data_IF_936485894605
#
_entry.id   IF_936485894605
#
_cell.length_a   1.000
_cell.length_b   1.000
_cell.length_c   1.000
_cell.angle_alpha   90.00
_cell.angle_beta   90.00
_cell.angle_gamma   90.00
#
_symmetry.space_group_name_H-M   'P 1'
#
loop_
_entity.id
_entity.type
_entity.pdbx_description
1 polymer ?
#
# COMPACT_ATOMS: atom_id res chain seq x y z
N UNK A 1 -4.68 -18.15 6.73
CA UNK A 1 -4.41 -18.87 5.49
C UNK A 1 -4.61 -18.13 4.10
N UNK A 2 -3.23 -18.04 3.16
CA UNK A 2 -3.09 -17.70 1.87
C UNK A 2 -4.88 -17.33 1.11
N UNK A 3 -4.80 -16.04 0.85
CA UNK A 3 -6.00 -15.93 -0.14
C UNK A 3 -6.13 -16.58 -1.53
N UNK A 4 -6.62 -17.10 -1.70
CA UNK A 4 -6.78 -17.53 -3.16
C UNK A 4 -7.33 -16.85 -4.31
N UNK A 5 -8.37 -16.68 -4.07
CA UNK A 5 -9.29 -15.50 -4.77
C UNK A 5 -9.58 -14.75 -4.10
N UNK A 6 -9.98 -13.21 -4.47
CA UNK A 6 -10.50 -11.77 -3.80
C UNK A 6 -11.47 -12.38 -3.28
N UNK A 7 -12.46 -13.15 -3.08
CA UNK A 7 -13.68 -13.19 -1.76
C UNK A 7 -13.34 -14.05 -1.08
N UNK A 8 -12.02 -14.62 -1.01
CA UNK A 8 -11.51 -14.42 0.08
C UNK A 8 -10.82 -13.47 1.12
N UNK A 9 -10.62 -12.34 0.42
CA UNK A 9 -10.33 -11.65 1.07
C UNK A 9 -11.44 -10.96 2.17
N UNK A 10 -12.62 -11.55 2.13
CA UNK A 10 -13.67 -11.11 3.07
C UNK A 10 -13.18 -11.90 4.34
N UNK A 11 -12.27 -12.69 4.30
CA UNK A 11 -12.31 -14.43 5.81
C UNK A 11 -10.95 -13.93 5.75
N UNK A 12 -10.23 -13.76 5.11
CA UNK A 12 -8.39 -13.31 5.47
C UNK A 12 -8.57 -12.77 7.07
N UNK A 13 -7.44 -13.98 7.78
CA UNK A 13 -7.17 -13.40 8.84
C UNK A 13 -6.18 -12.15 8.78
N UNK A 14 -4.90 -12.30 7.81
CA UNK A 14 -3.85 -10.87 7.75
C UNK A 14 -4.08 -9.81 6.65
N UNK A 15 -4.48 -9.00 6.80
CA UNK A 15 -4.24 -8.06 5.41
C UNK A 15 -3.24 -6.85 5.44
N UNK A 16 -2.66 -6.89 4.34
CA UNK A 16 -1.97 -5.53 4.62
C UNK A 16 -2.66 -5.07 3.24
N UNK A 17 -2.71 -3.22 3.51
CA UNK A 17 -3.62 -2.59 2.80
C UNK A 17 -2.90 -1.44 2.49
N UNK A 18 -2.18 -1.29 1.15
CA UNK A 18 -1.44 0.07 0.54
C UNK A 18 -2.41 1.02 -0.14
N UNK A 19 -1.99 2.54 0.06
CA UNK A 19 -2.84 3.63 -0.13
C UNK A 19 -1.57 4.32 -0.49
N UNK A 20 -1.52 5.10 -2.12
CA UNK A 20 -0.93 5.93 -2.54
C UNK A 20 -1.39 7.56 -2.29
N UNK A 21 -0.20 8.62 -2.20
CA UNK A 21 -0.14 10.02 -1.70
C UNK A 21 -1.79 10.47 -1.91
N UNK A 22 -2.00 10.16 -3.76
CA UNK A 22 -2.57 11.08 -4.69
C UNK A 22 -4.41 11.06 -3.68
N UNK A 23 -4.48 9.56 -2.94
CA UNK A 23 -5.61 9.14 -2.74
C UNK A 23 -5.88 9.70 -0.87
N UNK A 24 -4.96 10.42 -0.34
CA UNK A 24 -5.19 10.45 0.96
C UNK A 24 -4.41 12.11 1.47
N UNK A 25 -3.59 12.75 0.42
CA UNK A 25 -3.38 13.64 0.33
C UNK A 25 -3.73 15.45 -0.26
N UNK A 26 -3.63 16.68 0.19
CA UNK A 26 -4.21 17.76 -0.08
C UNK A 26 -5.42 17.64 -0.53
N UNK A 27 -5.93 17.97 -1.69
CA UNK A 27 -7.79 17.85 -1.87
C UNK A 27 -8.56 16.50 -1.60
N UNK A 28 -7.33 15.48 -1.37
CA UNK A 28 -7.99 13.84 -1.29
C UNK A 28 -8.18 13.51 -0.04
N UNK A 29 -7.30 14.34 0.96
CA UNK A 29 -7.69 13.91 2.39
C UNK A 29 -8.99 13.91 3.39
N UNK A 30 -9.97 13.72 2.82
CA UNK A 30 -10.92 13.85 3.12
C UNK A 30 -11.32 12.07 2.58
N UNK A 31 -10.79 11.55 2.03
CA UNK A 31 -10.93 9.56 2.09
C UNK A 31 -10.38 8.98 3.12
N UNK A 32 -9.31 9.38 4.02
CA UNK A 32 -8.85 9.22 5.18
C UNK A 32 -9.98 8.50 6.02
N UNK A 33 -11.24 9.26 6.56
CA UNK A 33 -12.28 8.57 7.05
C UNK A 33 -12.84 7.53 6.58
N UNK A 34 -13.11 7.89 5.00
CA UNK A 34 -13.51 6.47 4.23
C UNK A 34 -12.51 5.63 4.26
N UNK A 35 -11.56 5.07 4.19
CA UNK A 35 -10.60 4.14 4.44
C UNK A 35 -11.13 3.54 5.49
N UNK A 36 -10.40 4.48 6.76
CA UNK A 36 -10.30 3.76 7.94
C UNK A 36 -11.82 2.93 8.02
N UNK A 37 -12.89 3.32 8.59
CA UNK A 37 -14.42 3.00 7.99
C UNK A 37 -13.71 1.64 7.56
N UNK A 38 -13.39 0.92 6.29
CA UNK A 38 -13.20 -0.07 5.51
C UNK A 38 -12.44 -0.98 6.20
N UNK A 39 -11.01 -0.16 7.11
CA UNK A 39 -10.63 -1.12 7.52
C UNK A 39 -10.72 -1.53 9.05
N UNK A 40 -11.35 -0.42 9.38
CA UNK A 40 -12.23 -0.62 10.72
C UNK A 40 -13.06 -2.17 11.09
N UNK A 41 -14.02 -2.10 9.92
CA UNK A 41 -14.53 -3.05 9.09
C UNK A 41 -14.19 -4.33 9.16
N UNK A 42 -13.21 -4.27 8.77
CA UNK A 42 -11.64 -5.72 8.54
C UNK A 42 -11.38 -5.56 10.11
N UNK A 43 -11.05 -4.93 10.75
CA UNK A 43 -10.92 -5.17 12.48
C UNK A 43 -11.75 -5.65 12.99
N UNK A 44 -12.88 -4.97 13.07
CA UNK A 44 -14.47 -5.57 13.74
C UNK A 44 -14.51 -7.38 13.63
N UNK A 45 -14.02 -7.54 12.10
CA UNK A 45 -14.32 -9.13 11.90
C UNK A 45 -13.26 -9.62 12.72
N UNK A 46 -12.56 -9.63 13.26
CA UNK A 46 -11.10 -10.09 14.15
C UNK A 46 -9.84 -10.36 13.34
N UNK A 47 -9.92 -9.52 11.78
CA UNK A 47 -8.70 -9.75 10.85
C UNK A 47 -7.82 -8.70 11.43
N UNK A 48 -6.60 -9.06 11.44
CA UNK A 48 -5.29 -8.48 11.26
C UNK A 48 -4.42 -7.79 10.64
N UNK A 49 -5.27 -6.22 10.54
CA UNK A 49 -5.21 -5.10 9.59
C UNK A 49 -3.52 -4.64 9.27
N UNK A 50 -2.92 -4.32 8.61
CA UNK A 50 -1.96 -3.27 8.55
C UNK A 50 -2.26 -2.13 7.26
N UNK A 51 -1.73 -1.30 7.42
CA UNK A 51 -1.82 0.03 6.59
C UNK A 51 -0.65 0.40 6.32
N UNK A 52 0.31 -0.21 5.05
CA UNK A 52 0.88 0.64 4.46
C UNK A 52 0.61 2.26 3.95
N UNK A 53 1.35 3.20 4.35
CA UNK A 53 0.51 4.51 3.97
C UNK A 53 2.15 5.64 3.21
N UNK A 54 1.66 6.20 2.49
CA UNK A 54 2.20 7.70 1.56
C UNK A 54 1.73 8.85 1.53
N UNK A 55 2.70 10.06 1.55
CA UNK A 55 1.71 11.13 1.42
C UNK A 55 2.51 12.20 2.67
N UNK A 56 3.32 11.61 3.78
CA UNK A 56 4.11 12.77 4.56
C UNK A 56 4.49 13.67 4.02
N UNK A 57 5.02 13.10 2.38
CA UNK A 57 5.95 14.89 2.24
C UNK A 57 4.86 15.63 1.66
N UNK A 58 3.31 15.17 1.03
CA UNK A 58 2.61 15.66 0.28
C UNK A 58 2.02 16.53 1.59
N UNK A 59 1.58 15.96 2.72
CA UNK A 59 0.86 16.40 3.87
C UNK A 59 2.10 17.66 4.40
N UNK A 60 3.13 17.68 4.39
CA UNK A 60 3.61 18.45 5.12
C UNK A 60 4.33 19.57 4.23
N UNK A 61 3.89 19.72 3.21
CA UNK A 61 4.18 20.74 2.24
C UNK A 61 3.96 22.08 2.56
N UNK A 62 2.23 22.11 2.93
CA UNK A 62 1.72 23.52 3.52
C UNK A 62 2.28 24.07 4.40
N UNK A 63 2.79 23.39 5.90
CA UNK A 63 3.19 23.69 6.74
C UNK A 63 4.57 24.29 6.77
N UNK A 64 5.20 23.85 5.67
CA UNK A 64 6.86 24.40 5.54
C UNK A 64 6.77 25.57 4.52
N UNK A 65 5.34 26.45 4.27
CA UNK A 65 5.17 27.11 3.29
C UNK A 65 6.10 27.03 1.83
N UNK A 66 5.93 25.72 1.59
CA UNK A 66 6.36 25.75 0.13
C UNK A 66 4.92 25.44 -1.05
N UNK A 67 4.92 26.23 -2.01
CA UNK A 67 4.80 26.29 -3.11
C UNK A 67 4.42 24.62 -3.96
N UNK A 68 5.13 23.91 -4.10
CA UNK A 68 5.45 22.97 -5.18
C UNK A 68 6.23 21.77 -4.18
N UNK A 69 6.17 20.70 -4.39
CA UNK A 69 7.04 19.43 -3.77
C UNK A 69 9.08 19.95 -4.15
N UNK A 70 9.10 19.99 -2.98
CA UNK A 70 10.71 20.02 -3.07
C UNK A 70 11.68 19.02 -3.93
N UNK A 71 12.61 19.63 -4.50
CA UNK A 71 13.46 18.53 -5.48
C UNK A 71 14.85 18.14 -4.59
N UNK A 72 15.25 18.90 -3.48
CA UNK A 72 16.41 18.36 -2.92
C UNK A 72 15.92 18.00 -1.81
N UNK A 73 16.62 16.44 -1.57
CA UNK A 73 16.28 15.84 -0.30
C UNK A 73 16.40 16.14 0.79
N UNK A 74 17.27 16.90 1.30
CA UNK A 74 17.37 17.91 2.84
C UNK A 74 15.49 18.41 2.87
N UNK A 75 15.03 18.93 2.14
CA UNK A 75 13.87 19.56 2.64
C UNK A 75 12.50 18.48 2.09
N UNK A 76 12.70 17.89 1.17
CA UNK A 76 11.88 16.47 1.11
C UNK A 76 12.01 15.63 2.34
N UNK A 77 12.62 15.71 3.25
CA UNK A 77 13.05 14.98 4.28
C UNK A 77 12.47 15.67 5.58
N UNK A 78 12.93 17.10 6.01
CA UNK A 78 11.96 17.83 6.07
C UNK A 78 10.18 17.87 6.05
N UNK A 79 9.91 18.07 5.29
CA UNK A 79 8.16 18.09 5.02
C UNK A 79 7.73 16.52 4.86
N UNK A 80 8.61 15.51 4.79
CA UNK A 80 8.40 14.23 5.48
C UNK A 80 8.03 13.66 6.95
N UNK A 81 9.07 14.56 7.38
CA UNK A 81 9.12 14.46 9.51
C UNK A 81 8.18 15.21 9.62
N UNK A 82 7.34 16.87 9.37
CA UNK A 82 6.41 17.16 9.34
C UNK A 82 5.19 16.84 9.10
N UNK A 83 5.13 16.09 8.07
CA UNK A 83 3.99 15.44 7.28
C UNK A 83 3.74 14.15 7.99
N UNK A 84 4.57 13.46 8.33
CA UNK A 84 4.23 11.86 9.17
C UNK A 84 3.65 12.28 10.66
N UNK A 85 3.96 12.99 11.27
CA UNK A 85 3.31 13.28 12.26
C UNK A 85 1.82 13.44 12.48
N UNK A 86 1.70 14.62 11.02
CA UNK A 86 -0.01 14.97 11.17
C UNK A 86 -0.88 13.82 10.43
N UNK A 87 -0.17 13.10 9.59
CA UNK A 87 -0.84 12.10 9.02
C UNK A 87 -1.04 10.25 10.18
N UNK A 88 -0.20 10.92 10.61
CA UNK A 88 -0.12 9.35 12.02
C UNK A 88 -1.66 10.31 12.79
N UNK A 89 -1.34 11.36 13.02
CA UNK A 89 -2.64 11.88 13.87
C UNK A 89 -3.97 12.15 12.77
N UNK A 90 -3.95 11.98 11.99
CA UNK A 90 -5.41 12.29 11.17
C UNK A 90 -5.61 10.84 11.21
N UNK A 91 -5.42 9.96 10.58
CA UNK A 91 -5.45 8.17 10.93
C UNK A 91 -6.02 7.82 12.52
N UNK A 92 -4.93 7.79 13.28
CA UNK A 92 -5.88 8.54 14.65
C UNK A 92 -6.71 8.73 15.11
N UNK A 93 -7.21 10.05 14.82
CA UNK A 93 -8.42 10.59 14.82
C UNK A 93 -9.58 9.63 14.24
N UNK A 94 -9.53 9.60 12.69
CA UNK A 94 -10.37 9.05 12.28
C UNK A 94 -10.81 7.74 13.01
N UNK A 95 -9.73 6.72 13.27
CA UNK A 95 -9.91 5.49 14.42
C UNK A 95 -10.46 5.38 15.49
N UNK A 96 -10.20 6.69 15.78
CA UNK A 96 -11.11 7.16 17.42
C UNK A 96 -12.29 6.58 17.83
N UNK A 97 -13.26 6.83 16.59
CA UNK A 97 -14.95 6.28 16.89
C UNK A 97 -15.15 4.58 16.71
N UNK A 98 -14.01 3.81 16.60
CA UNK A 98 -14.19 2.36 16.17
C UNK A 98 -13.03 1.91 17.61
N UNK A 99 -12.66 2.41 18.05
CA UNK A 99 -12.48 2.01 19.70
C UNK A 99 -10.40 1.36 19.23
N UNK A 100 -10.19 1.99 17.78
CA UNK A 100 -8.44 1.32 17.13
C UNK A 100 -7.21 2.45 17.58
N UNK A 101 -6.22 2.05 18.05
CA UNK A 101 -5.48 2.67 18.38
C UNK A 101 -4.43 2.44 17.55
N UNK A 102 -3.93 3.32 16.24
CA UNK A 102 -2.38 3.19 15.69
C UNK A 102 -1.40 2.86 16.25
N UNK A 103 -0.66 1.96 15.66
CA UNK A 103 0.55 1.64 16.22
C UNK A 103 1.52 2.43 14.75
N UNK A 104 2.60 3.43 15.35
CA UNK A 104 3.36 3.84 13.92
C UNK A 104 4.55 3.20 13.52
N UNK A 105 4.93 2.58 12.67
CA UNK A 105 5.94 1.78 12.13
C UNK A 105 6.76 2.56 10.95
N UNK A 106 7.96 3.09 11.13
CA UNK A 106 9.29 3.72 9.82
C UNK A 106 10.26 2.72 9.55
N UNK A 107 10.11 2.42 8.43
CA UNK A 107 11.05 1.86 8.09
C UNK A 107 11.35 2.03 6.46
N UNK A 108 12.99 1.47 6.21
CA UNK A 108 13.80 1.59 5.17
C UNK A 108 13.15 0.23 4.34
N UNK A 109 13.60 -0.06 3.06
CA UNK A 109 13.90 -1.01 2.22
C UNK A 109 15.23 -1.77 3.21
N UNK A 110 16.01 -0.83 3.46
CA UNK A 110 17.81 -1.48 3.60
C UNK A 110 17.36 -2.04 5.75
N UNK A 111 16.41 -1.74 5.98
CA UNK A 111 15.92 -2.50 7.62
C UNK A 111 15.00 -3.71 7.25
N UNK A 112 14.27 -3.96 6.00
CA UNK A 112 13.66 -5.14 5.53
C UNK A 112 14.90 -6.17 5.06
N UNK A 113 15.85 -5.47 4.16
CA UNK A 113 16.90 -6.18 3.77
C UNK A 113 17.80 -6.69 4.94
N UNK A 114 18.41 -6.12 5.65
CA UNK A 114 19.22 -6.53 6.67
C UNK A 114 18.36 -7.31 7.99
N UNK A 115 19.25 -8.91 8.18
CA UNK A 115 18.56 -9.78 9.13
C UNK A 115 18.10 -9.71 10.37
N UNK A 116 19.02 -8.13 11.18
CA UNK A 116 18.54 -8.18 12.23
C UNK A 116 17.66 -6.88 12.29
N UNK A 117 17.82 -6.13 11.63
CA UNK A 117 16.65 -5.09 11.63
C UNK A 117 15.32 -5.65 11.20
N UNK A 118 15.21 -6.84 9.99
CA UNK A 118 13.86 -7.80 9.69
C UNK A 118 13.40 -7.93 10.87
N UNK A 119 14.22 -8.71 11.29
CA UNK A 119 13.62 -9.75 12.48
C UNK A 119 12.82 -8.89 13.67
N UNK A 120 13.57 -7.62 13.92
CA UNK A 120 12.90 -6.71 15.07
C UNK A 120 11.69 -6.25 14.08
N UNK A 121 12.14 -5.62 13.33
CA UNK A 121 10.67 -5.05 12.87
C UNK A 121 9.37 -5.78 12.74
N UNK A 122 9.82 -7.07 12.29
CA UNK A 122 8.55 -8.08 12.08
C UNK A 122 7.79 -8.49 13.80
N UNK A 123 8.95 -8.95 14.72
CA UNK A 123 8.40 -8.85 16.39
C UNK A 123 7.72 -7.88 17.27
N UNK A 124 8.24 -7.16 16.31
CA UNK A 124 7.45 -5.63 17.03
C UNK A 124 6.01 -5.85 16.08
N UNK A 125 5.91 -6.12 15.05
CA UNK A 125 4.77 -5.97 14.29
C UNK A 125 3.71 -7.17 14.99
N UNK A 126 4.65 -7.97 14.93
CA UNK A 126 3.62 -9.17 15.68
C UNK A 126 2.93 -8.88 16.89
N UNK A 127 4.14 -8.39 17.87
CA UNK A 127 3.75 -7.67 19.08
C UNK A 127 2.60 -6.59 18.99
N UNK A 128 2.55 -5.57 18.04
CA UNK A 128 1.35 -4.84 17.84
C UNK A 128 0.08 -5.74 17.40
N UNK A 129 0.05 -6.39 16.69
CA UNK A 129 -1.21 -7.52 15.79
C UNK A 129 -1.96 -8.25 17.33
N UNK A 130 -0.98 -8.57 18.04
CA UNK A 130 -1.56 -9.63 19.59
C UNK A 130 -1.74 -8.39 20.23
N UNK A 131 -1.65 -7.30 20.50
CA UNK A 131 -2.53 -6.56 21.06
C UNK A 131 -3.32 -5.50 20.32
N UNK A 132 -4.32 -5.92 19.28
CA UNK A 132 -5.17 -5.43 18.14
C UNK A 132 -4.75 -3.77 18.30
N UNK A 133 -3.61 -3.54 17.78
CA UNK A 133 -3.31 -2.50 17.17
C UNK A 133 -3.04 -2.11 16.00
N UNK A 134 -3.56 -1.12 15.45
CA UNK A 134 -3.68 -1.51 14.20
C UNK A 134 -2.42 -0.79 13.37
N UNK A 135 -0.81 -1.62 12.85
CA UNK A 135 -0.17 -0.98 12.53
C UNK A 135 -0.49 -0.06 11.47
N UNK A 136 0.45 0.91 11.70
CA UNK A 136 0.39 2.17 10.19
C UNK A 136 1.98 2.54 9.61
N UNK A 137 2.12 1.73 9.16
CA UNK A 137 3.95 1.79 8.16
C UNK A 137 3.38 2.89 6.97
N UNK A 138 4.85 3.21 7.27
CA UNK A 138 5.17 3.93 6.42
C UNK A 138 6.73 4.03 6.07
N UNK A 139 7.50 4.66 4.80
CA UNK A 139 9.34 4.36 4.79
C UNK A 139 9.52 5.93 5.66
N UNK A 140 10.87 5.39 6.08
CA UNK A 140 11.77 6.31 7.38
C UNK A 140 12.44 7.36 6.00
N UNK A 141 11.50 8.41 5.62
CA UNK A 141 12.55 9.28 4.88
C UNK A 141 13.21 9.88 5.00
N UNK A 142 13.27 10.28 6.79
CA UNK A 142 14.11 11.14 7.67
C UNK A 142 15.95 10.48 7.17
N UNK A 143 15.49 9.21 7.32
CA UNK A 143 16.76 8.46 6.51
C UNK A 143 17.17 7.40 5.36
N UNK A 144 16.08 7.71 4.65
CA UNK A 144 16.08 6.85 3.41
C UNK A 144 17.29 7.57 2.47
N UNK A 145 17.81 7.22 1.73
CA UNK A 145 18.62 7.80 0.84
C UNK A 145 18.44 7.85 -0.82
N UNK A 146 18.21 9.00 -1.71
CA UNK A 146 17.57 9.23 -2.76
C UNK A 146 17.68 7.77 -4.34
N UNK A 147 18.45 6.99 -3.80
CA UNK A 147 18.64 6.03 -4.33
C UNK A 147 17.33 5.29 -4.43
N UNK A 148 16.38 5.10 -3.66
CA UNK A 148 15.17 4.71 -3.56
C UNK A 148 14.27 6.10 -4.35
N UNK A 149 14.35 5.66 -5.10
CA UNK A 149 13.13 6.81 -6.15
C UNK A 149 11.58 6.11 -6.08
N UNK A 150 11.08 7.33 -5.53
CA UNK A 150 9.37 7.83 -5.59
C UNK A 150 9.01 6.35 -6.27
N UNK A 151 7.72 6.33 -5.60
CA UNK A 151 6.78 4.91 -5.56
C UNK A 151 6.95 3.83 -4.56
N UNK A 152 8.12 3.71 -4.14
CA UNK A 152 8.47 2.90 -3.06
C UNK A 152 7.34 2.04 -2.17
N UNK A 153 6.36 2.41 -1.85
CA UNK A 153 5.42 2.25 -0.95
C UNK A 153 4.30 1.05 -1.46
N UNK A 154 4.51 1.19 -2.65
CA UNK A 154 3.90 -0.12 -2.94
C UNK A 154 5.10 -1.67 -2.95
N UNK A 155 6.27 -1.34 -3.31
CA UNK A 155 7.34 -2.60 -3.14
C UNK A 155 7.57 -2.64 -1.09
N UNK A 156 6.89 -1.59 -0.56
CA UNK A 156 7.33 -1.77 0.81
C UNK A 156 5.76 -2.44 1.54
N UNK A 157 4.75 -2.02 1.27
CA UNK A 157 3.55 -3.17 0.86
C UNK A 157 3.92 -3.96 0.50
N UNK A 158 4.55 -4.81 -0.19
CA UNK A 158 5.31 -6.26 -1.12
C UNK A 158 5.69 -6.83 0.32
N UNK A 159 6.58 -5.83 0.49
CA UNK A 159 7.74 -6.63 1.84
C UNK A 159 7.31 -6.46 2.97
N UNK A 160 6.31 -5.63 3.19
CA UNK A 160 5.99 -6.05 4.81
C UNK A 160 4.78 -7.16 4.62
N UNK A 161 4.10 -7.07 3.70
CA UNK A 161 3.12 -8.39 3.01
C UNK A 161 3.82 -10.36 3.72
N UNK A 162 5.13 -9.51 2.97
CA UNK A 162 6.18 -10.67 2.98
C UNK A 162 6.67 -10.96 4.72
N UNK A 163 7.16 -10.16 5.55
CA UNK A 163 7.03 -9.55 6.63
C UNK A 163 6.65 -10.23 7.39
N UNK A 164 5.35 -10.19 6.97
CA UNK A 164 4.16 -10.69 8.51
C UNK A 164 3.42 -11.76 7.88
N UNK A 165 3.62 -12.55 6.60
CA UNK A 165 3.13 -14.10 5.90
C UNK A 165 1.79 -13.51 6.45
N UNK A 166 1.40 -12.63 5.23
CA UNK A 166 0.10 -11.85 5.12
C UNK A 166 -0.65 -12.49 4.60
N UNK A 167 -2.06 -13.12 4.58
CA UNK A 167 -2.77 -13.59 4.04
C UNK A 167 -3.65 -13.02 2.79
N UNK A 168 -3.25 -11.99 2.49
CA UNK A 168 -3.73 -10.29 1.29
C UNK A 168 -2.96 -9.32 1.13
N UNK A 169 -2.73 -9.25 0.29
CA UNK A 169 -2.33 -7.67 0.33
C UNK A 169 -2.73 -6.90 -0.86
N UNK A 170 -3.70 -5.84 -0.37
CA UNK A 170 -5.03 -4.95 -1.16
C UNK A 170 -4.00 -3.12 -1.66
N UNK A 171 -3.46 -3.25 -2.63
CA UNK A 171 -3.09 -1.55 -3.26
C UNK A 171 -3.95 -1.29 -4.09
N UNK A 172 -3.85 -0.16 -3.23
CA UNK A 172 -5.04 0.68 -3.95
C UNK A 172 -4.51 2.13 -4.80
N UNK A 173 -4.76 2.08 -5.61
CA UNK A 173 -4.98 2.87 -7.03
C UNK A 173 -5.79 3.81 -6.87
N UNK A 174 -6.04 4.57 -8.18
CA UNK A 174 -6.58 5.88 -8.44
C UNK A 174 -7.31 5.34 -10.12
N UNK A 175 -7.10 3.90 -10.19
CA UNK A 175 -7.72 3.13 -11.05
C UNK A 175 -8.90 2.37 -10.70
N UNK A 176 -10.07 1.62 -11.23
CA UNK A 176 -10.69 0.63 -10.80
C UNK A 176 -9.80 -0.64 -11.15
N UNK A 177 -9.23 -0.98 -12.25
CA UNK A 177 -8.75 -2.78 -12.70
C UNK A 177 -7.29 -1.84 -13.43
N UNK A 178 -6.24 -3.15 -13.06
CA UNK A 178 -5.47 -2.75 -14.41
C UNK A 178 -6.11 -2.83 -15.99
N UNK A 179 -5.23 -2.51 -16.93
CA UNK A 179 -5.68 -2.68 -18.38
C UNK A 179 -4.59 -2.82 -19.06
N UNK A 180 -4.55 -3.60 -20.49
CA UNK A 180 -4.24 -4.16 -20.75
C UNK A 180 -3.40 -3.11 -21.60
N UNK A 181 -3.54 -1.68 -21.92
CA UNK A 181 -3.32 -0.37 -22.17
C UNK A 181 -3.73 0.79 -21.57
N UNK A 182 -3.44 2.16 -21.39
CA UNK A 182 -3.44 3.19 -21.06
C UNK A 182 -4.73 3.39 -20.78
N UNK A 183 -6.26 3.54 -20.20
CA UNK A 183 -7.50 4.08 -20.56
C UNK A 183 -8.10 4.56 -21.11
N UNK A 184 -7.20 5.71 -21.53
CA UNK A 184 -7.06 6.38 -22.39
C UNK A 184 -7.48 6.33 -23.94
N UNK A 185 -6.80 4.81 -24.31
CA UNK A 185 -7.26 4.40 -25.41
C UNK A 185 -8.29 3.15 -25.59
N UNK A 186 -9.32 3.54 -26.58
CA UNK A 186 -10.24 2.78 -26.72
C UNK A 186 -10.31 1.58 -26.92
N UNK A 187 -8.98 1.00 -27.11
CA UNK A 187 -8.55 -0.31 -27.36
C UNK A 187 -7.94 -0.98 -25.70
N UNK A 188 -8.21 -0.47 -24.48
CA UNK A 188 -7.77 -0.76 -24.08
C UNK A 188 -9.00 -2.13 -23.01
N UNK A 189 -8.52 -2.89 -22.76
CA UNK A 189 -9.08 -4.06 -21.97
C UNK A 189 -9.02 -4.33 -20.27
N UNK A 190 -9.98 -4.34 -19.44
CA UNK A 190 -9.68 -4.70 -17.91
C UNK A 190 -8.86 -5.87 -17.72
N UNK A 191 -8.01 -6.05 -17.28
CA UNK A 191 -7.29 -7.32 -16.55
C UNK A 191 -8.05 -7.38 -15.41
N UNK A 192 -8.72 -8.78 -15.75
CA UNK A 192 -9.46 -9.45 -14.34
C UNK A 192 -8.55 -10.22 -13.37
N UNK A 193 -8.01 -10.91 -14.02
CA UNK A 193 -6.89 -12.07 -13.18
C UNK A 193 -5.58 -12.07 -13.92
N UNK A 194 -4.75 -11.74 -12.55
CA UNK A 194 -3.26 -12.34 -13.36
C UNK A 194 -2.73 -13.41 -12.97
N UNK A 195 -2.53 -14.71 -13.50
CA UNK A 195 -1.58 -16.26 -12.80
C UNK A 195 -0.46 -15.91 -12.74
N UNK A 196 0.50 -16.71 -11.63
CA UNK A 196 1.42 -16.68 -11.34
C UNK A 196 2.99 -16.48 -12.20
N UNK A 197 2.62 -17.05 -13.43
CA UNK A 197 3.18 -17.40 -14.84
C UNK A 197 2.74 -16.84 -15.84
N UNK A 198 1.73 -15.80 -15.64
CA UNK A 198 1.19 -14.90 -16.76
C UNK A 198 2.69 -14.20 -16.97
N UNK A 199 2.49 -13.80 -18.79
CA UNK A 199 3.88 -13.15 -19.23
C UNK A 199 2.66 -11.47 -19.41
N UNK A 200 3.24 -10.20 -19.00
CA UNK A 200 2.65 -8.67 -19.21
C UNK A 200 3.99 -7.85 -19.66
N UNK A 201 4.95 -8.94 -20.62
CA UNK A 201 6.07 -7.93 -20.90
C UNK A 201 5.41 -7.01 -22.58
N UNK A 202 4.09 -7.41 -22.48
CA UNK A 202 3.56 -7.09 -23.86
C UNK A 202 2.38 -6.33 -23.60
N UNK A 203 2.49 -5.99 -21.88
CA UNK A 203 1.16 -4.84 -21.92
C UNK A 203 1.73 -3.42 -21.27
N UNK A 204 1.10 -2.46 -21.77
CA UNK A 204 1.64 -1.01 -21.86
C UNK A 204 0.93 -0.54 -20.66
N UNK A 205 1.61 -0.39 -19.47
CA UNK A 205 1.47 0.25 -18.23
C UNK A 205 1.98 1.61 -18.01
N UNK A 206 1.02 2.81 -18.51
CA UNK A 206 1.06 3.91 -18.56
C UNK A 206 2.32 4.10 -19.41
N UNK A 207 2.64 5.55 -19.22
CA UNK A 207 4.53 5.80 -20.47
C UNK A 207 5.50 5.12 -20.28
N UNK A 208 5.36 3.89 -19.70
CA UNK A 208 6.31 3.23 -18.88
C UNK A 208 6.51 2.26 -19.21
N UNK A 209 7.46 1.11 -19.65
CA UNK A 209 7.43 -0.64 -20.15
C UNK A 209 7.63 -0.87 -18.74
N UNK A 210 7.18 -2.14 -18.42
CA UNK A 210 6.87 -2.38 -16.91
C UNK A 210 8.78 -2.76 -16.42
N UNK A 211 9.63 -2.07 -17.22
CA UNK A 211 11.38 -2.40 -17.23
C UNK A 211 11.89 -0.93 -17.17
N UNK A 212 11.10 0.06 -16.98
CA UNK A 212 11.68 0.86 -16.76
C UNK A 212 11.40 2.01 -15.22
N UNK A 213 12.44 2.19 -15.09
CA UNK A 213 12.24 2.75 -13.04
C UNK A 213 11.66 4.39 -13.25
N UNK A 214 10.25 4.33 -12.84
CA UNK A 214 9.28 5.42 -13.16
C UNK A 214 8.63 5.63 -11.72
N UNK A 215 8.39 6.55 -11.48
CA UNK A 215 8.14 7.58 -10.02
C UNK A 215 6.87 6.95 -9.82
N UNK A 216 6.51 5.66 -9.74
CA UNK A 216 4.65 5.57 -9.37
C UNK A 216 3.94 5.28 -10.52
N UNK A 217 2.68 4.63 -10.48
CA UNK A 217 2.03 4.39 -11.40
C UNK A 217 1.34 2.71 -11.39
N UNK A 218 0.78 2.57 -12.38
CA UNK A 218 0.91 1.09 -12.60
C UNK A 218 1.36 -0.13 -12.72
N UNK A 219 2.88 0.70 -13.50
CA UNK A 219 4.11 -0.56 -13.46
C UNK A 219 4.67 -0.69 -12.09
N UNK A 220 4.48 0.13 -10.95
CA UNK A 220 5.19 0.20 -9.38
C UNK A 220 3.95 -0.61 -8.75
N UNK A 221 3.22 -0.82 -9.07
CA UNK A 221 1.96 -1.73 -8.62
C UNK A 221 1.97 -3.44 -9.21
N UNK A 222 2.18 -3.68 -10.14
CA UNK A 222 1.98 -4.56 -11.44
C UNK A 222 3.82 -5.70 -10.35
N UNK A 223 4.89 -4.68 -10.17
CA UNK A 223 6.11 -4.98 -10.16
C UNK A 223 5.82 -5.87 -8.23
N UNK A 224 5.07 -4.93 -7.57
CA UNK A 224 4.78 -5.35 -6.02
C UNK A 224 3.99 -6.16 -5.82
N UNK A 225 2.95 -6.20 -6.76
CA UNK A 225 1.81 -7.14 -7.02
C UNK A 225 2.12 -8.74 -7.47
N UNK A 226 3.53 -8.82 -8.48
CA UNK A 226 4.34 -9.47 -8.60
C UNK A 226 5.36 -10.50 -7.60
N UNK A 227 5.78 -9.52 -6.66
CA UNK A 227 6.65 -9.28 -5.49
C UNK A 227 6.20 -10.26 -4.67
N UNK A 228 4.67 -9.96 -4.14
CA UNK A 228 3.92 -10.39 -3.47
C UNK A 228 3.15 -11.97 -3.71
N UNK A 229 2.57 -11.74 -4.74
CA UNK A 229 2.30 -13.10 -5.86
C UNK A 229 3.40 -14.53 -5.52
N UNK A 230 4.66 -13.41 -6.01
CA UNK A 230 6.01 -14.56 -6.00
C UNK A 230 5.90 -15.71 -4.85
N UNK A 231 5.29 -14.97 -3.40
CA UNK A 231 5.83 -15.44 -2.28
C UNK A 231 4.34 -15.40 -1.71
N UNK A 232 3.30 -16.56 -2.32
CA UNK A 232 2.29 -17.32 -2.18
C UNK A 232 1.57 -16.10 -0.74
N UNK A 233 1.26 -15.03 -1.64
CA UNK A 233 -0.02 -13.83 -1.19
C UNK A 233 -0.98 -13.08 -2.29
N UNK A 234 -2.17 -13.38 -1.84
CA UNK A 234 -3.05 -13.02 -2.74
C UNK A 234 -2.82 -11.71 -3.12
N UNK A 235 -3.19 -11.10 -4.88
CA UNK A 235 -2.97 -9.69 -4.43
C UNK A 235 -4.40 -9.26 -4.94
N UNK A 236 -4.75 -7.79 -4.56
CA UNK A 236 -5.93 -7.00 -5.07
C UNK A 236 -5.39 -6.00 -5.58
N UNK A 237 -5.34 -5.05 -6.78
CA UNK A 237 -5.41 -3.97 -7.18
C UNK A 237 -6.69 -3.38 -7.70
N UNK A 238 -6.97 -2.31 -6.83
CA UNK A 238 -8.24 -2.17 -6.76
C UNK A 238 -8.10 0.04 -7.20
N UNK A 239 -9.15 0.23 -6.90
CA UNK A 239 -9.39 2.16 -6.57
C UNK A 239 -10.05 1.91 -4.99
N UNK A 240 -9.39 2.83 -4.40
CA UNK A 240 -8.95 3.59 -3.59
C UNK A 240 -10.89 3.46 -3.60
N UNK A 241 -11.67 4.35 -3.81
CA UNK A 241 -12.93 4.40 -3.60
C UNK A 241 -13.78 3.21 -3.72
N UNK A 242 -13.30 2.34 -3.83
CA UNK A 242 -13.58 0.88 -3.48
C UNK A 242 -13.04 -0.31 -2.60
N UNK A 243 -12.45 0.80 -1.98
CA UNK A 243 -11.90 -0.29 -0.46
C UNK A 243 -12.76 -1.06 0.60
N UNK A 244 -13.83 -0.86 0.71
CA UNK A 244 -14.97 -1.31 1.29
C UNK A 244 -15.29 -2.64 0.57
N UNK A 245 -16.05 -2.47 -0.90
CA UNK A 245 -15.87 -3.68 -1.76
C UNK A 245 -15.09 -4.41 -1.69
N UNK A 246 -13.61 -4.04 -1.66
CA UNK A 246 -12.35 -5.33 -1.58
C UNK A 246 -12.50 -5.73 -0.20
N UNK A 247 -12.17 -5.32 0.59
CA UNK A 247 -11.95 -5.59 2.04
C UNK A 247 -13.32 -6.63 2.41
N UNK A 248 -14.47 -6.32 1.49
CA UNK A 248 -15.60 -7.70 1.84
C UNK A 248 -15.43 -8.85 0.67
N UNK A 249 -14.46 -8.92 -0.41
CA UNK A 249 -14.31 -9.70 -1.08
C UNK A 249 -15.08 -9.54 -2.69
N UNK A 250 -15.49 -8.48 -2.80
CA UNK A 250 -16.37 -8.05 -4.33
C UNK A 250 -15.38 -8.54 -4.80
N UNK A 251 -15.99 -8.86 -6.17
CA UNK A 251 -15.93 -9.28 -7.69
C UNK A 251 -15.54 -7.56 -8.58
N UNK A 252 -14.23 -7.08 -8.08
CA UNK A 252 -13.64 -6.01 -8.32
C UNK A 252 -12.03 -5.94 -8.76
N UNK A 253 -11.85 -4.93 -9.65
CA UNK A 253 -10.51 -4.72 -9.69
C UNK A 253 -9.12 -6.17 -10.54
N UNK A 254 -8.20 -5.89 -10.27
CA UNK A 254 -7.39 -7.29 -10.89
C UNK A 254 -6.91 -8.31 -9.70
N UNK A 255 -6.86 -9.04 -9.74
CA UNK A 255 -6.72 -10.18 -9.08
C UNK A 255 -4.82 -10.74 -9.54
N UNK A 256 -3.90 -10.59 -8.78
CA UNK A 256 -3.07 -11.54 -8.62
C UNK A 256 -3.13 -12.90 -7.81
N UNK A 257 -3.05 -13.82 -8.54
CA UNK A 257 -2.95 -15.35 -8.10
C UNK A 257 -1.57 -15.88 -7.48
N UNK A 258 -1.62 -15.88 -6.24
CA UNK A 258 -0.56 -16.45 -5.24
C UNK A 258 0.01 -17.72 -5.89
N UNK A 259 1.25 -17.71 -5.65
CA UNK A 259 2.23 -18.76 -6.23
C UNK A 259 1.76 -19.77 -5.60
N UNK A 260 1.33 -20.96 -6.04
CA UNK A 260 1.34 -22.36 -5.24
C UNK A 260 2.43 -22.88 -4.85
N UNK A 261 3.21 -22.76 -3.12
CA UNK A 261 3.65 -23.94 -2.54
C UNK A 261 4.20 -25.28 -2.63
#
# INVERSE_FOLDING_TARGET
MTARTRADLATASRIVVKVGSSSISGESSWRIPVLVEALAAAHARGAEVILVSSGAIATGIPFLRLDARPTDLATQQAAAAVGQNILVYRYQESLRPFDIVAGQVLLTTGDLENPTSRSNARRAMERLLGLRILPIVNENDTVATQEIRFGDNDRLGALVAQLIEADALVLLSDIESLYTKPPSDPSAEPIDVVAPDADLSGLEFGSTVVNSVGTGGAATKVSAARLAAASGIGVLVTSADLVDKALAGADIGTWFEPALS
#
